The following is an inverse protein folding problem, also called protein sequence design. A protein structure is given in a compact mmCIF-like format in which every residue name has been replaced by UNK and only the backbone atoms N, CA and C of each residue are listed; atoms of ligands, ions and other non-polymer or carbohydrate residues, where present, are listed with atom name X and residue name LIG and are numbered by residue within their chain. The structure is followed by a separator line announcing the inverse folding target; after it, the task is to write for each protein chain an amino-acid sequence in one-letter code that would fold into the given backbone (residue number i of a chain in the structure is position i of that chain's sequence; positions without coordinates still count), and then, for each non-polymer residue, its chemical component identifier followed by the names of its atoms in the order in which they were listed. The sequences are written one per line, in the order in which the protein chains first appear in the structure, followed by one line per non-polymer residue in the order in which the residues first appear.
data_IF_619860377016
#
_entry.id   IF_619860377016
#
_cell.length_a   1.000
_cell.length_b   1.000
_cell.length_c   1.000
_cell.angle_alpha   90.00
_cell.angle_beta   90.00
_cell.angle_gamma   90.00
#
_symmetry.space_group_name_H-M   'P 1'
#
loop_
_entity.id
_entity.type
_entity.pdbx_description
1 polymer ?
#
# COMPACT_ATOMS: atom_id res chain seq x y z
N UNK A 1 68.43 22.65 -32.22
CA UNK A 1 67.29 22.83 -31.36
C UNK A 1 65.91 22.68 -31.91
N UNK A 2 65.18 21.79 -31.05
CA UNK A 2 63.85 21.12 -32.14
C UNK A 2 62.69 21.33 -30.96
N UNK A 3 61.89 22.36 -30.72
CA UNK A 3 60.37 22.83 -30.11
C UNK A 3 59.68 21.12 -30.16
N UNK A 4 58.91 20.69 -29.22
CA UNK A 4 57.94 20.31 -28.97
C UNK A 4 56.87 20.63 -28.40
N UNK A 5 56.11 20.80 -28.93
CA UNK A 5 54.32 21.51 -28.35
C UNK A 5 53.98 20.25 -27.47
N UNK A 6 53.58 20.90 -26.27
CA UNK A 6 52.31 19.89 -25.39
C UNK A 6 51.51 20.09 -25.70
N UNK A 7 50.62 18.91 -26.43
CA UNK A 7 49.05 19.40 -26.88
C UNK A 7 48.21 18.07 -25.72
N UNK A 8 47.51 18.83 -25.50
CA UNK A 8 46.26 18.19 -24.30
C UNK A 8 45.80 17.09 -24.91
N UNK A 9 45.18 15.95 -23.57
CA UNK A 9 43.70 15.90 -24.23
C UNK A 9 43.16 15.56 -22.46
N UNK A 10 42.52 15.96 -22.85
CA UNK A 10 41.11 15.91 -21.54
C UNK A 10 40.22 14.73 -21.68
N UNK A 11 40.54 13.46 -21.20
CA UNK A 11 39.11 12.75 -20.98
C UNK A 11 38.35 13.00 -20.40
N UNK A 12 36.97 13.15 -20.91
CA UNK A 12 35.68 13.16 -20.31
C UNK A 12 35.18 11.91 -20.08
N UNK A 13 35.24 11.23 -18.95
CA UNK A 13 34.11 9.83 -18.45
C UNK A 13 32.68 10.76 -18.58
N UNK A 14 32.25 9.85 -19.77
CA UNK A 14 30.75 9.95 -19.84
C UNK A 14 30.27 8.66 -18.83
N UNK A 15 29.87 8.65 -17.87
CA UNK A 15 29.42 7.79 -17.23
C UNK A 15 27.55 7.79 -17.44
N UNK A 16 27.21 6.80 -18.52
CA UNK A 16 25.89 6.91 -18.71
C UNK A 16 25.50 5.73 -17.96
N UNK A 17 24.71 6.29 -16.86
CA UNK A 17 23.75 5.62 -15.77
C UNK A 17 22.63 5.27 -16.08
N UNK A 18 22.19 4.24 -16.70
CA UNK A 18 21.47 3.28 -16.97
C UNK A 18 20.79 2.80 -15.89
N UNK A 19 19.40 3.66 -15.32
CA UNK A 19 18.66 3.73 -14.02
C UNK A 19 17.93 2.29 -14.56
N UNK A 20 18.35 1.07 -13.80
CA UNK A 20 17.08 0.05 -14.27
C UNK A 20 16.11 0.26 -13.46
N UNK A 21 14.76 1.20 -14.47
CA UNK A 21 13.45 0.12 -13.91
C UNK A 21 13.35 -0.77 -13.51
N UNK A 22 13.41 -1.52 -12.45
CA UNK A 22 12.82 -2.51 -12.31
C UNK A 22 10.76 -2.51 -12.43
N UNK A 23 10.48 -2.79 -13.27
CA UNK A 23 8.76 -2.56 -12.99
C UNK A 23 8.63 -4.11 -12.23
N UNK A 24 8.80 -4.01 -10.82
CA UNK A 24 7.44 -4.76 -9.78
C UNK A 24 6.27 -5.18 -10.68
N UNK A 25 5.96 -6.41 -11.57
CA UNK A 25 4.44 -6.59 -12.15
C UNK A 25 3.94 -6.52 -10.80
N UNK A 26 2.48 -6.18 -11.03
CA UNK A 26 1.45 -6.39 -9.78
C UNK A 26 0.90 -7.87 -9.28
N UNK A 27 1.71 -8.05 -8.00
CA UNK A 27 1.52 -9.12 -7.33
C UNK A 27 0.33 -9.46 -6.64
N UNK A 28 0.08 -10.59 -6.50
CA UNK A 28 -1.12 -10.89 -5.47
C UNK A 28 -0.28 -11.46 -3.83
N UNK A 29 0.33 -10.71 -3.15
CA UNK A 29 1.37 -11.28 -2.44
C UNK A 29 1.00 -12.24 -0.65
N UNK A 30 -0.38 -11.39 -0.71
CA UNK A 30 -0.75 -11.85 1.37
C UNK A 30 -0.07 -10.72 1.92
N UNK A 31 0.11 -9.54 1.55
CA UNK A 31 0.75 -9.18 2.80
C UNK A 31 0.13 -9.08 4.13
N UNK A 32 1.07 -9.37 5.37
CA UNK A 32 0.53 -9.81 6.63
C UNK A 32 0.58 -7.89 7.12
N UNK A 33 -0.62 -7.73 7.77
CA UNK A 33 -0.58 -6.56 8.50
C UNK A 33 -1.46 -6.73 10.01
N UNK A 34 -0.51 -6.22 10.90
CA UNK A 34 -1.08 -6.04 12.05
C UNK A 34 -0.92 -4.71 12.90
N UNK A 35 -2.16 -3.77 13.28
CA UNK A 35 -2.50 -2.65 13.65
C UNK A 35 -3.72 -2.37 14.82
N UNK A 36 -3.42 -1.25 15.42
CA UNK A 36 -4.61 -1.27 16.30
C UNK A 36 -5.54 -0.23 15.72
N UNK A 37 -6.79 -0.65 15.83
CA UNK A 37 -8.28 -0.21 15.61
C UNK A 37 -8.85 0.80 16.68
N UNK A 38 -8.45 2.48 16.57
CA UNK A 38 -8.79 3.07 17.96
C UNK A 38 -10.49 3.50 18.18
N UNK A 39 -11.13 3.82 19.13
CA UNK A 39 -12.49 4.14 19.63
C UNK A 39 -12.99 4.85 18.76
N UNK A 40 -14.23 4.51 18.98
CA UNK A 40 -15.30 6.43 18.61
C UNK A 40 -15.00 6.26 17.09
N UNK A 41 -14.84 5.31 16.27
CA UNK A 41 -14.49 5.23 14.99
C UNK A 41 -13.52 6.04 14.52
N UNK A 42 -12.29 6.60 15.04
CA UNK A 42 -11.13 6.93 14.59
C UNK A 42 -10.37 5.87 13.75
N UNK A 43 -9.57 6.15 12.69
CA UNK A 43 -9.04 5.64 11.87
C UNK A 43 -7.42 5.19 12.68
N UNK A 44 -7.09 3.62 12.10
CA UNK A 44 -6.14 2.85 12.87
C UNK A 44 -5.34 2.51 11.13
N UNK A 45 -3.98 2.44 11.03
CA UNK A 45 -3.89 1.72 9.35
C UNK A 45 -2.47 1.74 10.02
N UNK A 46 -2.16 0.45 8.58
CA UNK A 46 -0.47 0.10 8.56
C UNK A 46 0.21 1.32 9.04
N UNK A 47 1.44 0.69 9.58
CA UNK A 47 2.48 1.86 9.40
C UNK A 47 3.34 2.15 8.11
N UNK A 48 3.83 0.88 7.17
CA UNK A 48 4.12 1.35 5.77
C UNK A 48 2.87 0.81 5.22
N UNK A 49 3.33 1.68 3.95
CA UNK A 49 2.49 1.89 2.75
C UNK A 49 3.13 0.85 1.52
N UNK A 50 2.50 0.37 0.64
CA UNK A 50 2.84 -0.32 -0.19
C UNK A 50 2.51 0.28 -1.51
N UNK A 51 3.59 0.16 -2.21
CA UNK A 51 3.20 1.06 -3.57
C UNK A 51 2.31 0.21 -4.65
N UNK A 52 1.23 0.63 -5.50
CA UNK A 52 0.29 0.15 -6.00
C UNK A 52 0.55 0.71 -7.64
N UNK A 53 1.07 -0.27 -8.32
CA UNK A 53 2.04 0.08 -9.27
C UNK A 53 0.78 0.10 -10.43
N UNK A 54 -0.50 0.22 -10.59
CA UNK A 54 -1.19 -0.17 -11.78
C UNK A 54 -1.84 1.35 -11.95
N UNK A 55 -2.05 1.15 -13.31
CA UNK A 55 -3.03 2.64 -13.66
C UNK A 55 -4.58 2.15 -13.59
N UNK A 56 -4.85 0.88 -13.30
CA UNK A 56 -6.06 0.15 -13.66
C UNK A 56 -7.31 0.51 -12.66
N UNK A 57 -8.24 1.10 -12.14
CA UNK A 57 -9.06 1.19 -11.16
C UNK A 57 -10.09 -0.30 -10.81
N UNK A 58 -10.06 -1.30 -12.09
CA UNK A 58 -10.26 -2.44 -12.03
C UNK A 58 -9.61 -3.19 -11.58
N UNK A 59 -8.33 -3.16 -11.43
CA UNK A 59 -7.34 -4.01 -10.81
C UNK A 59 -7.73 -3.87 -9.31
N UNK A 60 -8.39 -4.33 -8.76
CA UNK A 60 -8.69 -4.52 -6.92
C UNK A 60 -7.68 -4.83 -6.78
N UNK A 61 -7.95 -4.04 -4.87
CA UNK A 61 -6.89 -4.36 -3.83
C UNK A 61 -8.02 -5.65 -3.24
N UNK A 62 -7.47 -5.82 -2.19
CA UNK A 62 -7.95 -7.31 -1.27
C UNK A 62 -7.44 -7.04 0.01
N UNK A 63 -8.74 -7.52 1.08
CA UNK A 63 -8.71 -7.92 2.40
C UNK A 63 -8.90 -8.97 2.82
N UNK A 64 -8.18 -9.31 3.72
CA UNK A 64 -9.15 -11.04 4.27
C UNK A 64 -8.53 -10.66 6.13
N UNK A 65 -9.53 -10.09 6.90
CA UNK A 65 -9.75 -10.31 8.46
C UNK A 65 -9.44 -11.80 8.81
N UNK A 66 -8.45 -12.21 9.72
CA UNK A 66 -7.93 -13.42 10.33
C UNK A 66 -7.96 -13.25 11.77
N UNK A 67 -8.21 -11.97 12.13
CA UNK A 67 -8.06 -12.02 13.65
C UNK A 67 -8.82 -10.19 14.14
N UNK A 68 -10.05 -10.42 14.95
CA UNK A 68 -10.04 -9.03 15.57
C UNK A 68 -10.36 -8.67 17.11
N UNK A 69 -9.70 -8.11 17.61
CA UNK A 69 -9.63 -8.25 19.25
C UNK A 69 -11.21 -8.35 19.90
N UNK A 70 -12.42 -7.90 18.96
CA UNK A 70 -13.28 -7.22 19.52
C UNK A 70 -14.17 -9.59 19.38
N UNK A 71 -13.35 -9.61 18.82
CA UNK A 71 -13.68 -11.63 18.47
C UNK A 71 -14.38 -12.32 17.54
N UNK A 72 -14.22 -13.49 18.07
CA UNK A 72 -14.53 -14.39 16.60
C UNK A 72 -15.62 -14.02 15.42
N UNK A 73 -15.64 -13.83 14.68
CA UNK A 73 -16.66 -13.56 13.42
C UNK A 73 -17.55 -11.80 13.69
N UNK A 74 -16.84 -11.18 14.18
CA UNK A 74 -16.54 -9.85 14.27
C UNK A 74 -16.52 -9.02 12.60
N UNK A 75 -16.77 -7.68 12.63
CA UNK A 75 -16.53 -6.97 11.06
C UNK A 75 -15.53 -5.80 11.79
N UNK A 76 -14.76 -5.63 10.33
CA UNK A 76 -14.09 -4.44 10.84
C UNK A 76 -13.96 -3.77 9.43
N UNK A 77 -13.96 -2.12 9.34
CA UNK A 77 -14.10 -1.86 8.06
C UNK A 77 -12.53 -1.23 7.61
N UNK A 78 -12.53 -1.41 6.48
CA UNK A 78 -11.43 -1.33 5.84
C UNK A 78 -11.07 -0.41 4.60
N UNK A 79 -10.65 0.48 3.87
CA UNK A 79 -10.00 1.11 2.89
C UNK A 79 -8.57 1.30 2.40
N UNK A 80 -8.28 1.70 1.08
CA UNK A 80 -7.16 2.12 1.12
C UNK A 80 -7.22 4.08 1.40
N UNK A 81 -5.69 4.53 1.98
CA UNK A 81 -5.43 6.00 2.21
C UNK A 81 -4.22 6.35 1.06
N UNK A 82 -4.06 7.06 0.72
CA UNK A 82 -2.77 7.91 0.78
C UNK A 82 -2.14 8.62 1.82
N UNK A 83 -0.89 9.23 1.95
CA UNK A 83 0.27 9.28 2.71
C UNK A 83 -0.23 10.65 3.29
N UNK A 84 -1.49 11.22 3.12
CA UNK A 84 -1.88 12.86 3.38
C UNK A 84 -3.30 12.28 4.26
N UNK A 85 -3.69 11.19 4.84
CA UNK A 85 -5.06 10.20 5.45
C UNK A 85 -6.15 10.71 4.37
N UNK A 86 -6.27 10.72 2.84
CA UNK A 86 -6.95 11.11 2.00
C UNK A 86 -7.76 9.79 1.62
N UNK A 87 -8.54 9.06 2.00
CA UNK A 87 -9.30 7.41 0.96
C UNK A 87 -9.45 7.56 -0.09
N UNK A 88 -8.81 6.88 -0.54
CA UNK A 88 -8.38 6.42 -1.92
C UNK A 88 -9.12 5.33 -2.96
N UNK A 89 -10.14 4.64 -2.26
CA UNK A 89 -10.35 3.61 -2.23
C UNK A 89 -12.48 3.52 -2.20
N UNK A 90 -12.63 2.95 -2.86
CA UNK A 90 -14.66 2.44 -1.94
C UNK A 90 -13.83 1.59 -0.40
N UNK A 91 -14.83 1.53 0.16
CA UNK A 91 -14.38 0.62 1.48
C UNK A 91 -15.32 -0.76 1.82
N UNK A 92 -14.91 -1.19 2.76
CA UNK A 92 -15.79 -2.82 2.58
C UNK A 92 -15.52 -3.43 4.08
N UNK A 93 -16.38 -3.54 4.39
CA UNK A 93 -16.35 -4.15 5.60
C UNK A 93 -16.46 -5.81 5.44
N UNK A 94 -14.96 -6.44 6.43
CA UNK A 94 -14.54 -7.31 6.42
C UNK A 94 -15.29 -8.33 7.71
N UNK A 95 -15.57 -9.61 7.74
CA UNK A 95 -15.78 -10.19 8.64
C UNK A 95 -14.72 -10.92 9.12
N UNK A 96 -14.65 -11.06 10.04
CA UNK A 96 -12.89 -12.15 10.89
C UNK A 96 -13.14 -13.61 10.71
N UNK A 97 -12.59 -14.16 9.80
CA UNK A 97 -12.17 -15.39 9.58
C UNK A 97 -13.29 -16.17 8.02
N UNK A 98 -14.06 -15.22 7.54
CA UNK A 98 -14.09 -15.35 6.17
C UNK A 98 -13.05 -15.19 5.02
N UNK A 99 -13.62 -14.94 3.69
CA UNK A 99 -12.75 -15.19 2.39
C UNK A 99 -12.14 -13.66 2.39
N UNK A 100 -11.17 -13.47 1.24
CA UNK A 100 -10.76 -11.97 1.15
C UNK A 100 -12.10 -11.95 0.31
N UNK A 101 -11.76 -10.18 0.71
CA UNK A 101 -12.88 -9.35 0.01
C UNK A 101 -11.81 -8.36 -0.98
N UNK A 102 -12.36 -8.23 -1.81
CA UNK A 102 -11.84 -7.20 -3.14
C UNK A 102 -12.65 -6.00 -3.42
N UNK A 103 -11.89 -4.88 -3.56
CA UNK A 103 -12.85 -3.83 -4.39
C UNK A 103 -12.17 -3.03 -4.93
N UNK A 104 -12.38 -1.97 -5.72
CA UNK A 104 -12.01 -1.20 -6.54
C UNK A 104 -11.61 0.15 -5.90
N UNK A 105 -10.00 0.75 -6.34
CA UNK A 105 -9.29 1.58 -5.76
C UNK A 105 -9.72 2.92 -6.46
N UNK A 106 -10.02 3.99 -6.29
CA UNK A 106 -10.15 5.49 -7.29
C UNK A 106 -8.63 5.61 -8.18
N UNK A 107 -8.80 6.52 -9.13
CA UNK A 107 -7.53 6.83 -9.91
C UNK A 107 -6.53 7.42 -9.00
N UNK A 108 -7.08 8.24 -8.24
CA UNK A 108 -5.88 8.54 -7.03
C UNK A 108 -5.36 8.19 -6.35
N UNK A 109 -5.47 6.27 -6.77
CA UNK A 109 -4.44 5.41 -6.10
C UNK A 109 -3.24 4.81 -7.03
N UNK A 110 -3.59 5.29 -7.96
CA UNK A 110 -2.48 4.78 -9.26
C UNK A 110 -0.99 5.23 -9.14
N UNK A 111 -0.37 4.39 -8.80
CA UNK A 111 0.93 4.54 -8.68
C UNK A 111 1.92 5.36 -7.47
N UNK A 112 0.97 5.08 -6.87
CA UNK A 112 1.62 6.19 -5.11
C UNK A 112 1.48 4.72 -4.36
N UNK A 113 2.13 4.98 -3.14
CA UNK A 113 1.95 4.55 -1.96
C UNK A 113 0.26 4.61 -1.22
N UNK A 114 0.36 3.69 -0.84
CA UNK A 114 -1.41 3.36 -0.56
C UNK A 114 -1.14 2.64 1.05
N UNK A 115 -1.93 3.05 2.01
CA UNK A 115 -1.86 2.82 3.31
C UNK A 115 -3.12 1.68 3.75
N UNK A 116 -3.03 0.63 4.09
CA UNK A 116 -4.61 -0.29 4.69
C UNK A 116 -4.99 0.95 6.09
N UNK A 117 -6.21 1.08 5.95
CA UNK A 117 -6.65 2.08 6.81
C UNK A 117 -8.02 1.17 7.38
N UNK A 118 -8.13 0.69 8.74
CA UNK A 118 -10.12 0.53 9.15
C UNK A 118 -9.89 1.10 10.47
N UNK A 119 -11.20 0.96 10.57
CA UNK A 119 -12.19 1.64 12.11
C UNK A 119 -13.07 0.69 12.44
N UNK A 120 -13.69 0.83 13.61
CA UNK A 120 -15.31 -0.27 14.02
C UNK A 120 -16.15 -0.02 12.94
N UNK A 121 -16.27 -0.37 12.67
CA UNK A 121 -18.22 -0.78 12.07
C UNK A 121 -19.11 -0.28 12.88
N UNK A 122 -18.93 -0.52 14.64
CA UNK A 122 -19.69 0.27 15.27
C UNK A 122 -19.23 2.00 16.34
N UNK A 123 -19.40 2.32 16.51
CA UNK A 123 -19.41 3.67 17.28
C UNK A 123 -19.66 3.63 19.14
N UNK A 124 -18.45 2.68 19.19
CA UNK A 124 -18.53 2.56 20.91
C UNK A 124 -17.29 3.40 21.52
N UNK A 125 -16.54 3.12 22.86
CA UNK A 125 -15.62 3.21 23.34
C UNK A 125 -14.56 2.21 23.50
N UNK A 126 -14.51 1.33 22.79
CA UNK A 126 -13.62 -0.03 22.36
C UNK A 126 -12.92 0.17 21.48
N UNK A 127 -11.24 -0.55 21.90
CA UNK A 127 -10.32 -0.09 20.50
C UNK A 127 -10.25 -1.54 20.80
N UNK A 128 -9.49 -2.37 19.85
CA UNK A 128 -8.69 -3.47 19.28
C UNK A 128 -7.91 -3.72 18.23
N UNK A 129 -6.75 -5.11 18.18
CA UNK A 129 -6.32 -5.23 17.16
C UNK A 129 -6.83 -5.69 16.16
N UNK A 130 -6.37 -5.73 15.50
CA UNK A 130 -7.13 -6.67 13.97
C UNK A 130 -5.66 -6.83 13.42
N UNK A 131 -5.45 -8.24 12.14
CA UNK A 131 -4.92 -8.71 11.79
C UNK A 131 -5.38 -9.66 10.15
N UNK A 132 -4.57 -10.03 9.49
CA UNK A 132 -4.56 -10.30 8.49
C UNK A 132 -4.25 -10.22 7.45
N UNK A 133 -4.12 -10.51 6.17
CA UNK A 133 -3.69 -10.29 4.54
C UNK A 133 -4.46 -9.11 4.18
N UNK A 134 -3.60 -8.50 2.90
CA UNK A 134 -4.14 -7.52 2.33
C UNK A 134 -3.03 -7.74 0.74
N UNK A 135 -3.60 -7.24 0.03
CA UNK A 135 -2.78 -6.59 -1.02
C UNK A 135 -3.27 -5.24 -1.50
N UNK A 136 -2.28 -4.26 -2.07
CA UNK A 136 -2.87 -3.08 -2.83
C UNK A 136 -3.36 -3.30 -4.19
N UNK A 137 -2.60 -4.41 -4.67
CA UNK A 137 -3.33 -4.44 -6.28
C UNK A 137 -3.17 -6.50 -6.25
N UNK A 138 -3.88 -6.85 -7.18
CA UNK A 138 -4.48 -8.69 -7.72
C UNK A 138 -3.53 -9.10 -8.58
N UNK A 139 -3.53 -8.23 -9.78
CA UNK A 139 -2.87 -8.83 -11.15
C UNK A 139 -2.14 -7.61 -11.96
#
# INVERSE_FOLDING_TARGET
MKKKTLFLTLASVVTLSSSFYINALATNDNISFNFRVPSYQSNGHEATGQYRQTTHTDNQWKVKLLKSGEGKGTVTRFWLENKNDTNVSKTVDAKQGSGPYYKDAYKSASQINVWLTAENNNFNGDSYNVSGNWDEETW
#
